data_IF_958358541318
#
_entry.id   IF_958358541318
#
_cell.length_a   1.000
_cell.length_b   1.000
_cell.length_c   1.000
_cell.angle_alpha   90.00
_cell.angle_beta   90.00
_cell.angle_gamma   90.00
#
_symmetry.space_group_name_H-M   'P 1'
#
loop_
_entity.id
_entity.type
_entity.pdbx_description
1 polymer ?
#
# COMPACT_ATOMS: atom_id res chain seq x y z
N UNK A 1 56.79 50.15 -8.42
CA UNK A 1 55.39 48.91 -7.97
C UNK A 1 55.10 48.44 -9.29
N UNK A 2 54.36 47.29 -8.95
CA UNK A 2 54.14 46.29 -10.04
C UNK A 2 52.76 46.16 -9.91
N UNK A 3 51.95 46.92 -11.22
CA UNK A 3 50.36 46.63 -10.98
C UNK A 3 49.48 45.07 -11.30
N UNK A 4 49.25 44.67 -9.85
CA UNK A 4 48.58 43.66 -10.44
C UNK A 4 47.02 43.63 -11.12
N UNK A 5 47.40 43.09 -12.35
CA UNK A 5 46.33 43.01 -13.38
C UNK A 5 45.01 41.32 -12.69
N UNK A 6 44.31 41.70 -12.33
CA UNK A 6 43.52 40.49 -11.75
C UNK A 6 42.56 40.39 -12.88
N UNK A 7 42.99 39.38 -12.96
CA UNK A 7 42.10 38.19 -14.37
C UNK A 7 40.72 38.05 -14.36
N UNK A 8 39.85 38.60 -13.76
CA UNK A 8 38.24 38.03 -14.04
C UNK A 8 38.14 36.44 -15.00
N UNK A 9 38.04 35.72 -13.51
CA UNK A 9 37.90 34.09 -13.95
C UNK A 9 36.84 33.66 -14.61
N UNK A 10 36.90 33.17 -15.84
CA UNK A 10 35.75 32.45 -16.34
C UNK A 10 34.87 31.76 -15.66
N UNK A 11 35.75 31.00 -14.87
CA UNK A 11 35.37 29.58 -13.91
C UNK A 11 34.13 30.49 -13.09
N UNK A 12 34.43 31.30 -12.23
CA UNK A 12 33.34 32.10 -11.68
C UNK A 12 31.46 32.61 -12.54
N UNK A 13 32.10 32.44 -13.95
CA UNK A 13 30.36 32.97 -15.04
C UNK A 13 29.43 31.40 -15.15
N UNK A 14 30.56 30.21 -15.16
CA UNK A 14 29.86 29.09 -15.23
C UNK A 14 29.24 28.34 -14.23
N UNK A 15 29.47 28.27 -13.20
CA UNK A 15 28.50 28.13 -11.78
C UNK A 15 27.55 29.05 -11.67
N UNK A 16 27.03 29.98 -12.24
CA UNK A 16 25.90 30.47 -12.47
C UNK A 16 24.84 29.47 -13.04
N UNK A 17 25.69 28.68 -14.19
CA UNK A 17 24.96 27.82 -15.20
C UNK A 17 25.00 26.32 -14.88
N UNK A 18 25.11 26.14 -13.23
CA UNK A 18 25.33 24.91 -12.55
C UNK A 18 23.70 24.71 -12.29
N UNK A 19 23.26 23.45 -13.09
CA UNK A 19 22.14 23.03 -12.44
C UNK A 19 21.65 22.64 -10.88
N UNK A 20 20.99 23.59 -10.11
CA UNK A 20 21.25 23.22 -8.52
C UNK A 20 21.15 21.41 -8.74
N UNK A 21 21.69 20.66 -8.08
CA UNK A 21 21.49 19.58 -7.52
C UNK A 21 20.09 19.41 -7.45
N UNK A 22 19.05 18.88 -7.85
CA UNK A 22 17.79 18.62 -7.14
C UNK A 22 18.07 17.54 -6.43
N UNK A 23 17.84 17.47 -4.56
CA UNK A 23 17.60 16.01 -4.05
C UNK A 23 16.69 15.69 -4.02
N UNK A 24 16.63 14.40 -4.94
CA UNK A 24 15.81 13.77 -4.82
C UNK A 24 14.97 13.20 -3.77
N UNK A 25 13.85 13.07 -4.03
CA UNK A 25 12.88 12.99 -2.57
C UNK A 25 12.79 11.29 -2.05
N UNK A 26 13.06 10.82 -0.60
CA UNK A 26 13.88 9.65 -0.03
C UNK A 26 13.27 8.74 -1.12
N UNK A 27 11.74 8.92 -0.84
CA UNK A 27 11.10 7.53 -1.62
C UNK A 27 11.01 7.16 -3.04
N UNK A 28 12.26 8.41 -3.84
CA UNK A 28 12.43 7.88 -5.75
C UNK A 28 13.97 7.55 -4.88
N UNK A 29 14.67 7.77 -4.24
CA UNK A 29 15.77 7.11 -3.90
C UNK A 29 15.61 5.42 -3.50
N UNK A 30 14.66 5.32 -2.70
CA UNK A 30 14.11 3.61 -2.01
C UNK A 30 13.97 3.10 -3.62
N UNK A 31 12.57 3.64 -4.63
CA UNK A 31 12.30 2.99 -5.52
C UNK A 31 13.27 3.18 -6.80
N UNK A 32 14.26 3.82 -6.53
CA UNK A 32 15.71 3.08 -7.49
C UNK A 32 16.19 2.46 -6.76
N UNK A 33 16.31 2.14 -5.48
CA UNK A 33 17.47 0.91 -5.42
C UNK A 33 16.26 -0.28 -4.98
N UNK A 34 15.10 -0.03 -5.30
CA UNK A 34 14.23 -1.10 -5.72
C UNK A 34 14.28 -2.00 -7.27
N UNK A 35 15.22 -1.52 -8.37
CA UNK A 35 14.91 -1.67 -9.57
C UNK A 35 14.20 -0.73 -10.37
N UNK A 36 13.54 0.07 -10.04
CA UNK A 36 11.85 0.80 -10.54
C UNK A 36 13.60 2.14 -10.76
N UNK A 37 13.87 2.03 -12.22
CA UNK A 37 14.71 2.84 -13.12
C UNK A 37 13.72 3.67 -13.81
N UNK A 38 13.11 3.81 -14.32
CA UNK A 38 11.82 4.39 -15.22
C UNK A 38 10.93 5.29 -14.28
N UNK A 39 10.94 6.88 -14.89
CA UNK A 39 10.16 7.81 -13.78
C UNK A 39 8.65 7.35 -14.09
N UNK A 40 7.99 6.64 -15.20
CA UNK A 40 7.27 6.32 -15.49
C UNK A 40 6.33 5.20 -14.05
N UNK A 41 7.23 4.44 -14.43
CA UNK A 41 7.46 3.06 -13.07
C UNK A 41 7.39 3.30 -11.97
N UNK A 42 8.62 4.13 -11.32
CA UNK A 42 8.28 5.12 -9.92
C UNK A 42 7.38 5.93 -9.97
N UNK A 43 6.28 6.61 -10.45
CA UNK A 43 5.24 7.40 -11.07
C UNK A 43 4.08 5.99 -10.42
N UNK A 44 4.34 5.44 -11.21
CA UNK A 44 2.63 4.18 -11.33
C UNK A 44 2.66 2.86 -9.66
N UNK A 45 4.03 3.01 -8.99
CA UNK A 45 4.62 2.82 -7.87
C UNK A 45 3.62 4.10 -6.75
N UNK A 46 4.31 5.31 -6.79
CA UNK A 46 4.25 6.03 -6.24
C UNK A 46 2.26 6.26 -5.41
N UNK A 47 1.78 6.13 -7.41
CA UNK A 47 0.25 5.84 -7.35
C UNK A 47 -0.35 5.19 -6.80
N UNK A 48 0.12 3.84 -6.72
CA UNK A 48 -0.14 2.33 -6.25
C UNK A 48 -0.58 2.93 -4.71
N UNK A 49 0.68 2.99 -3.86
CA UNK A 49 0.80 3.32 -2.66
C UNK A 49 -0.25 4.82 -1.95
N UNK A 50 -0.62 5.35 -3.17
CA UNK A 50 -1.30 6.61 -1.97
C UNK A 50 -2.69 6.21 -2.44
N UNK A 51 -3.07 5.25 -3.69
CA UNK A 51 -4.73 4.61 -3.57
C UNK A 51 -4.68 3.86 -2.50
N UNK A 52 -3.97 3.09 -1.90
CA UNK A 52 -3.66 1.94 -0.63
C UNK A 52 -3.40 2.46 0.41
N UNK A 53 -2.82 3.41 0.63
CA UNK A 53 -3.24 4.83 2.06
C UNK A 53 -5.13 4.81 2.38
N UNK A 54 -5.67 4.50 0.94
CA UNK A 54 -7.15 5.21 0.87
C UNK A 54 -7.80 3.86 1.55
N UNK A 55 -7.43 2.80 1.01
CA UNK A 55 -7.62 1.63 1.35
C UNK A 55 -7.59 1.30 3.11
N UNK A 56 -6.43 1.68 3.46
CA UNK A 56 -6.26 1.50 5.24
C UNK A 56 -6.98 2.28 6.05
N UNK A 57 -7.14 3.66 5.65
CA UNK A 57 -8.28 4.56 6.35
C UNK A 57 -9.75 3.98 6.30
N UNK A 58 -10.12 3.34 5.13
CA UNK A 58 -11.37 2.51 5.36
C UNK A 58 -11.24 1.37 5.78
N UNK A 59 -10.46 0.76 6.29
CA UNK A 59 -10.52 0.02 7.52
C UNK A 59 -10.46 -0.28 7.95
N UNK A 60 -9.70 1.21 8.91
CA UNK A 60 -9.71 1.65 10.06
C UNK A 60 -11.41 2.15 10.35
N UNK A 61 -11.75 2.75 9.49
CA UNK A 61 -13.62 3.38 9.72
C UNK A 61 -14.42 2.08 9.77
N UNK A 62 -14.38 0.56 9.08
CA UNK A 62 -15.03 -0.41 9.04
C UNK A 62 -14.68 -1.01 10.32
N UNK A 63 -13.65 -0.95 11.16
CA UNK A 63 -13.09 -1.91 12.16
C UNK A 63 -13.55 -1.12 13.08
N UNK A 64 -13.70 0.22 13.45
CA UNK A 64 -14.29 1.20 14.51
C UNK A 64 -15.83 1.07 14.15
N UNK A 65 -16.62 1.04 12.90
CA UNK A 65 -18.04 0.87 13.37
C UNK A 65 -18.50 -0.72 13.40
N UNK A 66 -17.52 -1.51 13.28
CA UNK A 66 -17.90 -3.13 13.50
C UNK A 66 -17.93 -3.50 15.08
N UNK A 67 -16.82 -2.51 16.19
CA UNK A 67 -16.01 -2.53 17.56
C UNK A 67 -17.09 -1.81 17.77
N UNK A 68 -17.23 -0.61 17.75
CA UNK A 68 -17.73 0.86 18.51
C UNK A 68 -19.60 -0.20 19.12
N UNK A 69 -19.52 0.22 19.94
CA UNK A 69 -20.81 -0.76 20.64
C UNK A 69 -21.16 -1.81 20.70
N UNK A 70 -20.01 -2.91 20.54
CA UNK A 70 -20.21 -4.17 20.09
C UNK A 70 -19.95 -4.86 21.74
N UNK A 71 -20.11 -6.16 22.02
CA UNK A 71 -19.44 -6.48 22.61
C UNK A 71 -18.29 -7.36 23.06
N UNK A 72 -17.54 -6.42 21.94
CA UNK A 72 -15.76 -6.55 22.02
C UNK A 72 -15.48 -5.74 22.66
N UNK A 73 -16.14 -4.64 22.64
CA UNK A 73 -15.53 -2.96 23.06
C UNK A 73 -14.74 -2.99 24.15
N UNK A 74 -15.04 -3.70 25.09
CA UNK A 74 -14.59 -3.55 26.28
C UNK A 74 -13.38 -4.43 26.50
N UNK A 75 -13.14 -5.49 26.00
CA UNK A 75 -12.09 -6.02 25.37
C UNK A 75 -10.77 -5.74 24.91
N UNK A 76 -11.04 -5.18 23.27
CA UNK A 76 -10.15 -4.24 22.59
C UNK A 76 -9.80 -2.76 23.35
N UNK A 77 -10.60 -1.97 23.88
CA UNK A 77 -10.23 -1.05 25.10
C UNK A 77 -9.04 -1.71 26.17
N UNK A 78 -9.15 -2.45 26.78
CA UNK A 78 -8.48 -3.24 28.04
C UNK A 78 -6.98 -3.65 27.40
N UNK A 79 -7.05 -4.59 26.41
CA UNK A 79 -5.60 -5.04 25.30
C UNK A 79 -4.92 -3.86 25.06
N UNK A 80 -5.82 -2.38 24.31
CA UNK A 80 -5.05 -1.18 24.02
C UNK A 80 -4.13 -1.09 25.17
N UNK A 81 -4.93 -0.72 26.28
CA UNK A 81 -4.93 0.10 27.47
C UNK A 81 -3.72 -0.76 27.54
N UNK A 82 -3.81 -2.24 27.60
CA UNK A 82 -2.20 -2.59 28.11
C UNK A 82 -1.28 -2.95 27.32
N UNK A 83 -1.22 -2.58 26.12
CA UNK A 83 0.06 -2.42 25.11
C UNK A 83 0.03 -3.56 24.40
N UNK A 84 -0.97 -3.97 24.12
CA UNK A 84 -0.89 -5.68 23.78
C UNK A 84 -0.85 -5.46 21.51
N UNK A 85 0.01 -5.20 21.46
CA UNK A 85 0.37 -5.08 19.91
C UNK A 85 0.81 -6.02 19.14
N UNK A 86 0.97 -7.44 19.51
CA UNK A 86 1.34 -8.22 18.76
C UNK A 86 0.40 -9.78 19.25
N UNK A 87 -0.38 -9.52 19.79
CA UNK A 87 -1.33 -10.25 20.57
C UNK A 87 -3.04 -10.30 20.19
N UNK A 88 -3.70 -10.05 21.06
CA UNK A 88 -4.80 -10.50 20.88
C UNK A 88 -5.48 -9.18 20.11
N UNK A 89 -5.15 -7.94 19.95
CA UNK A 89 -5.77 -6.81 18.82
C UNK A 89 -5.40 -6.56 17.43
N UNK A 90 -4.11 -7.80 17.12
CA UNK A 90 -4.01 -8.35 15.93
C UNK A 90 -4.86 -9.43 15.27
N UNK A 91 -5.62 -10.04 16.66
CA UNK A 91 -7.14 -11.06 15.85
C UNK A 91 -7.81 -10.35 15.74
N UNK A 92 -8.55 -9.38 16.94
CA UNK A 92 -9.79 -8.43 16.38
C UNK A 92 -9.56 -7.40 15.00
N UNK A 93 -8.16 -7.15 14.84
CA UNK A 93 -7.78 -6.62 13.50
C UNK A 93 -7.89 -7.01 12.08
N UNK A 94 -7.70 -8.59 12.38
CA UNK A 94 -7.47 -9.30 10.90
C UNK A 94 -9.04 -9.78 11.31
N UNK A 95 -10.02 -9.90 12.08
CA UNK A 95 -11.43 -10.62 12.08
C UNK A 95 -12.18 -9.59 11.38
N UNK A 96 -11.91 -7.69 11.69
CA UNK A 96 -13.06 -6.83 11.43
C UNK A 96 -12.42 -6.72 9.80
N UNK A 97 -10.80 -7.33 9.14
CA UNK A 97 -10.82 -7.03 7.96
C UNK A 97 -11.14 -8.39 6.91
N UNK A 98 -11.34 -9.36 7.75
CA UNK A 98 -11.87 -10.50 7.69
C UNK A 98 -13.87 -10.18 7.08
N UNK A 99 -14.33 -9.67 8.44
CA UNK A 99 -15.95 -9.43 8.01
C UNK A 99 -16.05 -8.12 6.90
N UNK A 100 -14.92 -7.22 7.45
CA UNK A 100 -15.76 -5.68 6.48
C UNK A 100 -14.50 -5.44 5.90
N UNK A 101 -13.93 -6.09 4.67
CA UNK A 101 -12.70 -5.70 3.88
C UNK A 101 -12.70 -4.44 3.43
N UNK A 102 -11.55 -3.44 3.43
CA UNK A 102 -11.47 -2.02 2.28
C UNK A 102 -12.16 -1.94 1.08
N UNK A 103 -12.20 -3.07 0.50
CA UNK A 103 -12.75 -3.24 -0.89
C UNK A 103 -13.16 -4.81 -1.11
N UNK A 104 -14.18 -5.06 -1.95
CA UNK A 104 -15.09 -6.18 -2.00
C UNK A 104 -14.22 -7.23 -2.69
N UNK A 105 -13.49 -6.73 -3.76
CA UNK A 105 -12.91 -8.00 -4.60
C UNK A 105 -11.75 -7.34 -5.74
N UNK A 106 -11.41 -7.90 -6.13
CA UNK A 106 -10.69 -7.83 -7.18
C UNK A 106 -10.88 -8.61 -9.12
N UNK A 107 -11.00 -7.75 -9.80
CA UNK A 107 -10.89 -8.56 -11.28
C UNK A 107 -9.90 -9.05 -11.52
N UNK A 108 -9.43 -10.63 -12.42
CA UNK A 108 -8.22 -11.17 -12.70
C UNK A 108 -8.69 -11.88 -14.56
N UNK A 109 -7.71 -12.19 -14.93
CA UNK A 109 -7.95 -12.30 -16.49
C UNK A 109 -7.00 -13.82 -16.32
N UNK A 110 -8.13 -14.59 -16.70
CA UNK A 110 -7.29 -16.61 -16.60
C UNK A 110 -6.50 -16.41 -17.88
N UNK A 111 -4.72 -17.20 -17.33
CA UNK A 111 -3.86 -17.08 -18.11
C UNK A 111 -4.78 -18.26 -18.90
N UNK A 112 -4.82 -19.41 -18.65
CA UNK A 112 -5.00 -20.68 -19.20
C UNK A 112 -6.71 -21.14 -19.24
N UNK A 113 -7.45 -22.15 -19.82
CA UNK A 113 -8.66 -22.60 -19.48
C UNK A 113 -8.23 -23.51 -17.87
N UNK A 114 -9.03 -23.25 -17.28
CA UNK A 114 -9.55 -23.86 -15.52
C UNK A 114 -10.65 -24.02 -15.78
N UNK A 115 -11.01 -25.98 -15.08
CA UNK A 115 -11.58 -26.21 -14.91
C UNK A 115 -11.82 -27.13 -13.18
N UNK A 116 -12.19 -26.94 -12.40
CA UNK A 116 -12.11 -27.29 -11.07
C UNK A 116 -13.48 -27.05 -10.45
N UNK A 117 -14.18 -27.62 -10.00
CA UNK A 117 -15.14 -27.24 -8.99
C UNK A 117 -16.30 -27.13 -9.18
N UNK A 118 -16.68 -27.42 -10.56
CA UNK A 118 -17.89 -27.04 -11.63
C UNK A 118 -17.74 -25.37 -12.23
N UNK A 119 -16.49 -25.18 -11.93
CA UNK A 119 -16.13 -23.60 -12.32
C UNK A 119 -15.05 -23.73 -13.69
N UNK A 120 -15.98 -23.77 -15.02
CA UNK A 120 -15.28 -23.70 -16.69
C UNK A 120 -14.95 -22.28 -16.68
N UNK A 121 -13.49 -21.79 -16.31
CA UNK A 121 -13.06 -20.40 -16.78
C UNK A 121 -12.42 -20.69 -18.35
N UNK A 122 -12.49 -20.16 -18.95
CA UNK A 122 -11.50 -19.99 -20.01
C UNK A 122 -10.38 -18.80 -20.37
N UNK A 123 -9.62 -19.33 -21.33
CA UNK A 123 -8.48 -18.58 -21.72
C UNK A 123 -9.08 -17.09 -21.78
N UNK A 124 -8.38 -16.22 -21.24
CA UNK A 124 -8.64 -15.08 -21.40
C UNK A 124 -9.57 -14.27 -21.02
N UNK A 125 -10.75 -15.17 -20.01
CA UNK A 125 -11.42 -14.92 -19.11
C UNK A 125 -11.64 -14.28 -18.12
N UNK A 126 -12.69 -13.34 -18.26
CA UNK A 126 -12.46 -12.60 -16.58
C UNK A 126 -13.31 -12.87 -15.80
N UNK A 127 -12.38 -13.29 -14.97
CA UNK A 127 -13.07 -13.38 -12.95
C UNK A 127 -12.93 -12.56 -11.67
N UNK A 128 -13.74 -12.79 -11.46
CA UNK A 128 -14.54 -11.62 -10.28
C UNK A 128 -14.16 -12.04 -8.71
N UNK A 129 -12.56 -12.06 -8.04
CA UNK A 129 -13.06 -12.64 -6.50
C UNK A 129 -13.45 -11.51 -5.26
N UNK A 130 -14.40 -12.32 -5.32
CA UNK A 130 -15.38 -11.73 -4.19
C UNK A 130 -14.56 -11.67 -2.95
N UNK A 131 -14.05 -11.00 -2.46
CA UNK A 131 -13.19 -11.31 -0.83
C UNK A 131 -14.32 -10.88 0.01
N UNK A 132 -14.93 -9.89 0.13
CA UNK A 132 -16.49 -10.09 0.54
C UNK A 132 -17.09 -11.30 1.23
N UNK A 133 -17.11 -11.83 0.22
CA UNK A 133 -18.44 -13.25 0.16
C UNK A 133 -17.19 -14.17 0.69
N UNK A 134 -15.89 -14.51 0.42
CA UNK A 134 -15.00 -15.71 0.69
C UNK A 134 -14.85 -15.40 2.24
N UNK A 135 -14.78 -14.06 3.00
CA UNK A 135 -14.37 -13.80 3.79
C UNK A 135 -15.55 -14.11 5.17
N UNK A 136 -17.11 -14.07 4.89
CA UNK A 136 -18.52 -14.97 5.53
C UNK A 136 -18.16 -16.56 5.23
N UNK A 137 -17.49 -17.22 4.04
CA UNK A 137 -17.87 -18.60 3.63
C UNK A 137 -17.09 -19.85 5.07
N UNK A 138 -18.60 -20.11 5.53
CA UNK A 138 -18.22 -21.03 6.78
C UNK A 138 -17.40 -22.25 6.40
N UNK A 139 -17.31 -22.66 5.05
CA UNK A 139 -16.64 -23.59 4.81
C UNK A 139 -15.36 -23.45 4.64
N UNK A 140 -14.64 -22.45 4.69
CA UNK A 140 -13.23 -21.56 4.47
C UNK A 140 -12.63 -21.62 5.92
N UNK A 141 -13.50 -21.63 6.69
CA UNK A 141 -13.60 -20.87 8.84
C UNK A 141 -12.47 -21.85 9.25
N UNK A 142 -11.38 -21.83 8.90
CA UNK A 142 -10.16 -22.87 10.32
C UNK A 142 -10.52 -22.01 11.55
N UNK A 143 -11.75 -22.59 12.04
CA UNK A 143 -11.13 -22.51 14.18
C UNK A 143 -11.08 -21.19 14.49
N UNK A 144 -11.94 -19.90 14.92
CA UNK A 144 -11.27 -19.05 15.84
C UNK A 144 -11.31 -19.95 17.23
#
# INVERSE_FOLDING_TARGET
>A
MCLSTQQLSISNILSLFRPKKTTEHIIVQHLQKLGYTSACEQGNVLLAIMVGSVELSVACTNMVDLYLDSEYEDAIRNLALAGDKEGDLVRYAREALRLDPSFKGVYRIASSDHNSDGLNIQKDGRVFLDIYAAGRNVGVMLIS
#
